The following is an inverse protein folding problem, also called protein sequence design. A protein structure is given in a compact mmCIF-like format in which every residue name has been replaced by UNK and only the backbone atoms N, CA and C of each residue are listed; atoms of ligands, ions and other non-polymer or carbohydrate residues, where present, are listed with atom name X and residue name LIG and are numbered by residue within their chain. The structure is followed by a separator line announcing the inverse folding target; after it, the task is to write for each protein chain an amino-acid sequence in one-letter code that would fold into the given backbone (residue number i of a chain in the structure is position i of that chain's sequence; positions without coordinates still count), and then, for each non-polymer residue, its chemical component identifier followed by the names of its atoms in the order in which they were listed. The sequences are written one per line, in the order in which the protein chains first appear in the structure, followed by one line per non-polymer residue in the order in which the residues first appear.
data_IF_547482108466
#
_entry.id   IF_547482108466
#
_cell.length_a   1.000
_cell.length_b   1.000
_cell.length_c   1.000
_cell.angle_alpha   90.00
_cell.angle_beta   90.00
_cell.angle_gamma   90.00
#
_symmetry.space_group_name_H-M   'P 1'
#
loop_
_entity.id
_entity.type
_entity.pdbx_description
1 polymer ?
#
# COMPACT_ATOMS: atom_id res chain seq x y z
N UNK A 1 4.31 -25.22 -15.05
CA UNK A 1 3.99 -23.89 -13.79
C UNK A 1 5.25 -23.20 -13.75
N UNK A 2 6.41 -23.63 -14.26
CA UNK A 2 7.29 -22.40 -13.71
C UNK A 2 7.93 -21.48 -15.19
N UNK A 3 6.52 -21.31 -16.15
CA UNK A 3 6.80 -20.42 -17.28
C UNK A 3 6.74 -18.34 -16.82
N UNK A 4 6.98 -18.88 -15.47
CA UNK A 4 7.16 -16.94 -15.18
C UNK A 4 8.02 -16.84 -14.74
N UNK A 5 9.58 -18.14 -14.81
CA UNK A 5 10.86 -18.10 -14.83
C UNK A 5 11.61 -17.29 -16.22
N UNK A 6 12.66 -17.22 -16.11
CA UNK A 6 13.59 -16.52 -17.43
C UNK A 6 14.05 -18.35 -18.06
N UNK A 7 13.69 -18.41 -19.28
CA UNK A 7 14.27 -19.67 -20.13
C UNK A 7 15.55 -20.21 -19.40
N UNK A 8 16.82 -19.51 -19.82
CA UNK A 8 18.02 -19.31 -19.29
C UNK A 8 17.58 -20.48 -17.89
N UNK A 9 17.37 -19.77 -16.71
CA UNK A 9 17.15 -19.93 -15.59
C UNK A 9 16.34 -21.39 -15.70
N UNK A 10 15.22 -21.79 -16.31
CA UNK A 10 14.77 -23.04 -15.94
C UNK A 10 15.17 -23.92 -16.79
N UNK A 11 15.82 -23.83 -18.07
CA UNK A 11 17.11 -24.67 -19.17
C UNK A 11 17.99 -25.24 -17.54
N UNK A 12 18.54 -24.55 -16.34
CA UNK A 12 19.28 -25.47 -15.69
C UNK A 12 18.87 -25.69 -13.99
N UNK A 13 17.49 -25.40 -13.94
CA UNK A 13 16.92 -25.17 -12.32
C UNK A 13 15.44 -26.11 -12.83
N UNK A 14 15.45 -26.30 -13.64
CA UNK A 14 13.69 -26.88 -13.88
C UNK A 14 14.01 -28.46 -13.62
N UNK A 15 14.45 -29.07 -13.58
CA UNK A 15 14.41 -30.83 -13.20
C UNK A 15 14.70 -30.93 -12.01
N UNK A 16 15.42 -30.36 -10.84
CA UNK A 16 16.06 -29.98 -9.77
C UNK A 16 14.73 -29.65 -9.11
N UNK A 17 14.35 -28.57 -9.34
CA UNK A 17 13.07 -27.75 -8.71
C UNK A 17 11.61 -28.58 -8.69
N UNK A 18 11.45 -29.25 -10.18
CA UNK A 18 10.20 -29.90 -10.07
C UNK A 18 10.42 -31.32 -8.88
N UNK A 19 11.39 -32.29 -9.05
CA UNK A 19 11.93 -33.18 -8.47
C UNK A 19 11.65 -33.14 -7.29
N UNK A 20 11.92 -31.87 -6.42
CA UNK A 20 11.87 -31.61 -4.88
C UNK A 20 10.78 -31.29 -4.57
N UNK A 21 9.77 -31.10 -5.61
CA UNK A 21 8.22 -30.82 -5.36
C UNK A 21 7.44 -31.64 -5.42
N UNK A 22 7.77 -32.88 -6.24
CA UNK A 22 6.91 -34.41 -6.33
C UNK A 22 7.52 -35.02 -5.11
N UNK A 23 8.89 -35.12 -4.80
CA UNK A 23 9.17 -35.47 -3.13
C UNK A 23 8.54 -35.22 -1.86
N UNK A 24 8.38 -33.36 -1.99
CA UNK A 24 7.56 -32.73 -1.64
C UNK A 24 6.30 -33.70 -1.65
N UNK A 25 5.62 -33.83 -2.38
CA UNK A 25 4.03 -34.34 -2.62
C UNK A 25 3.96 -35.66 -2.01
N UNK A 26 4.55 -36.77 -2.18
CA UNK A 26 5.03 -38.08 -1.95
C UNK A 26 5.52 -38.45 -0.90
N UNK A 27 5.93 -37.52 -0.25
CA UNK A 27 6.59 -37.54 1.71
C UNK A 27 5.15 -37.14 1.73
N UNK A 28 3.82 -36.27 1.91
CA UNK A 28 2.72 -35.90 2.30
C UNK A 28 1.69 -37.20 1.84
N UNK A 29 1.98 -37.93 1.08
CA UNK A 29 1.26 -38.41 0.08
C UNK A 29 0.23 -38.15 -0.15
N UNK A 30 0.22 -37.09 -0.81
CA UNK A 30 -0.28 -36.56 -1.92
C UNK A 30 0.10 -36.73 -3.65
N UNK A 31 -0.71 -36.64 -4.55
CA UNK A 31 -0.56 -37.72 -5.74
C UNK A 31 -0.25 -36.31 -6.50
N UNK A 32 0.07 -35.08 -6.22
CA UNK A 32 0.18 -33.74 -6.77
C UNK A 32 0.56 -32.53 -5.95
N UNK A 33 1.81 -31.52 -6.31
CA UNK A 33 1.72 -30.41 -5.67
C UNK A 33 0.69 -29.31 -5.35
N UNK A 34 0.61 -29.22 -3.89
CA UNK A 34 -0.66 -28.24 -3.77
C UNK A 34 -0.89 -26.82 -4.48
N UNK A 35 -1.82 -26.17 -4.45
CA UNK A 35 -2.20 -24.92 -5.16
C UNK A 35 -1.16 -24.38 -4.48
N UNK A 36 -1.38 -23.97 -3.49
CA UNK A 36 0.03 -22.59 -2.32
C UNK A 36 1.34 -23.54 -2.87
N UNK A 37 1.73 -24.27 -3.63
CA UNK A 37 3.27 -24.77 -3.53
C UNK A 37 3.40 -24.08 -5.40
N UNK A 38 2.23 -24.11 -5.84
CA UNK A 38 2.43 -23.54 -7.44
C UNK A 38 2.16 -21.82 -7.28
N UNK A 39 1.63 -21.88 -6.12
CA UNK A 39 1.39 -20.23 -6.31
C UNK A 39 2.87 -19.54 -5.65
N UNK A 40 3.63 -20.33 -4.55
CA UNK A 40 4.75 -19.75 -4.39
C UNK A 40 5.88 -19.74 -5.30
N UNK A 41 6.04 -21.38 -6.30
CA UNK A 41 6.54 -20.73 -7.49
C UNK A 41 6.42 -19.65 -8.41
N UNK A 42 5.52 -19.34 -8.78
CA UNK A 42 4.52 -18.49 -10.05
C UNK A 42 5.23 -17.15 -9.27
N UNK A 43 4.91 -17.25 -7.77
CA UNK A 43 5.43 -15.77 -6.84
C UNK A 43 7.46 -15.38 -7.00
N UNK A 44 7.68 -16.74 -6.70
CA UNK A 44 9.27 -16.89 -7.20
C UNK A 44 9.81 -16.53 -8.63
N UNK A 45 9.06 -16.67 -9.64
CA UNK A 45 9.23 -16.46 -10.91
C UNK A 45 9.54 -14.61 -11.23
N UNK A 46 8.39 -14.14 -10.54
CA UNK A 46 8.23 -13.33 -10.43
C UNK A 46 9.24 -12.46 -10.02
N UNK A 47 9.89 -12.44 -8.88
CA UNK A 47 10.59 -11.92 -8.51
C UNK A 47 12.01 -12.06 -8.85
N UNK A 48 11.82 -13.07 -9.54
CA UNK A 48 13.19 -13.28 -10.61
C UNK A 48 13.43 -12.44 -11.89
N UNK A 49 12.40 -12.89 -12.13
CA UNK A 49 12.14 -11.65 -13.46
C UNK A 49 11.98 -10.25 -13.31
N UNK A 50 11.10 -9.82 -12.50
CA UNK A 50 11.38 -8.43 -11.90
C UNK A 50 12.90 -8.07 -11.11
N UNK A 51 13.33 -8.84 -11.55
CA UNK A 51 14.86 -8.64 -10.56
C UNK A 51 14.94 -8.02 -9.25
N UNK A 52 14.30 -8.62 -8.27
CA UNK A 52 14.42 -8.21 -6.92
C UNK A 52 16.05 -7.88 -6.66
N UNK A 53 16.65 -6.88 -7.02
CA UNK A 53 18.51 -6.91 -6.51
C UNK A 53 18.64 -6.94 -5.16
N UNK A 54 19.55 -7.18 -4.63
CA UNK A 54 19.81 -6.76 -3.04
C UNK A 54 19.47 -5.74 -3.05
N UNK A 55 18.51 -5.50 -1.91
CA UNK A 55 17.89 -4.33 -1.87
C UNK A 55 16.63 -3.63 -2.43
N UNK A 56 15.90 -4.73 -2.86
CA UNK A 56 14.15 -4.21 -3.57
C UNK A 56 13.48 -4.52 -2.29
N UNK A 57 13.22 -3.99 -1.47
CA UNK A 57 11.65 -4.12 -0.52
C UNK A 57 10.46 -4.40 -1.11
N UNK A 58 9.86 -5.19 -1.25
CA UNK A 58 8.78 -5.39 -1.78
C UNK A 58 7.41 -4.83 -0.86
N UNK A 59 7.89 -4.71 1.14
CA UNK A 59 7.58 -4.38 1.78
C UNK A 59 7.29 -2.94 1.68
N UNK A 60 8.31 -1.98 0.96
CA UNK A 60 8.09 -0.49 0.25
C UNK A 60 7.64 -0.56 -0.67
N UNK A 61 7.88 -1.46 -1.96
CA UNK A 61 7.06 -0.89 -3.42
C UNK A 61 5.75 -1.48 -3.37
N UNK A 62 5.17 -2.36 -2.61
CA UNK A 62 4.16 -2.54 -2.63
C UNK A 62 2.77 -1.52 -2.47
N UNK A 63 2.98 -0.99 -1.27
CA UNK A 63 2.10 -0.11 -0.75
C UNK A 63 2.57 1.39 -1.66
N UNK A 64 3.68 1.58 -2.03
CA UNK A 64 3.84 3.05 -2.89
C UNK A 64 3.15 2.69 -4.50
N UNK A 65 3.15 0.99 -4.96
CA UNK A 65 2.33 1.22 -5.88
C UNK A 65 0.89 0.97 -6.10
N UNK A 66 0.38 0.56 -5.02
CA UNK A 66 -1.14 1.06 -4.48
C UNK A 66 -0.94 2.29 -4.35
N UNK A 67 -0.47 3.16 -4.07
CA UNK A 67 -0.40 4.76 -3.63
C UNK A 67 -0.35 5.18 -4.98
N UNK A 68 0.27 5.07 -5.75
CA UNK A 68 0.31 5.39 -7.21
C UNK A 68 -0.64 4.91 -8.21
N UNK A 69 -1.14 4.21 -8.20
CA UNK A 69 -2.47 3.32 -8.99
C UNK A 69 -3.74 3.97 -8.17
N UNK A 70 -3.96 4.31 -6.95
CA UNK A 70 -4.92 5.15 -6.22
C UNK A 70 -5.00 6.21 -6.47
N UNK A 71 -3.44 7.15 -6.65
CA UNK A 71 -3.98 8.50 -7.05
C UNK A 71 -3.91 8.81 -8.15
N UNK A 72 -3.58 7.80 -8.97
CA UNK A 72 -3.41 8.26 -10.80
C UNK A 72 -5.00 8.39 -11.12
N UNK A 73 -6.12 7.32 -10.22
CA UNK A 73 -7.31 7.42 -10.61
C UNK A 73 -8.11 9.05 -9.80
N UNK A 74 -7.38 8.96 -8.76
CA UNK A 74 -8.19 10.08 -7.97
C UNK A 74 -7.72 11.63 -8.72
N UNK A 75 -6.30 11.67 -9.22
CA UNK A 75 -5.82 12.88 -9.99
C UNK A 75 -6.89 13.31 -11.51
N UNK A 76 -6.82 12.09 -12.14
CA UNK A 76 -7.51 11.60 -13.53
C UNK A 76 -8.73 11.91 -13.63
N UNK A 77 -9.33 11.26 -12.47
CA UNK A 77 -11.33 10.93 -12.82
C UNK A 77 -11.72 12.04 -11.38
N UNK A 78 -11.18 11.98 -10.68
CA UNK A 78 -12.31 13.19 -9.21
C UNK A 78 -11.92 14.36 -8.98
N UNK A 79 -10.16 14.65 -9.54
CA UNK A 79 -9.63 15.71 -8.96
C UNK A 79 -9.71 16.44 -10.60
N UNK A 80 -9.86 16.12 -11.70
CA UNK A 80 -9.63 16.94 -12.77
C UNK A 80 -10.58 17.04 -13.09
N UNK A 81 -10.58 18.66 -13.67
CA UNK A 81 -11.93 19.63 -13.83
C UNK A 81 -10.98 20.79 -14.48
N UNK A 82 -11.04 20.46 -15.95
CA UNK A 82 -10.48 21.25 -16.59
C UNK A 82 -11.65 22.67 -17.09
N UNK A 83 -10.98 23.97 -16.56
CA UNK A 83 -11.61 25.27 -17.02
C UNK A 83 -12.59 25.69 -16.09
N UNK A 84 -12.17 24.85 -14.40
CA UNK A 84 -13.02 25.34 -13.26
C UNK A 84 -11.88 25.78 -12.15
N UNK A 85 -12.07 26.72 -11.75
CA UNK A 85 -11.34 28.05 -10.90
C UNK A 85 -12.09 27.92 -9.63
N UNK A 86 -11.51 27.07 -8.54
CA UNK A 86 -11.68 27.26 -7.19
C UNK A 86 -11.00 27.64 -6.03
N UNK A 87 -11.24 28.48 -4.85
CA UNK A 87 -10.20 28.56 -4.41
C UNK A 87 -8.89 26.92 -3.91
N UNK A 88 -7.50 26.95 -4.39
CA UNK A 88 -7.11 25.89 -3.79
C UNK A 88 -6.73 25.21 -5.28
N UNK A 89 -7.64 25.22 -6.46
CA UNK A 89 -6.90 24.94 -7.66
C UNK A 89 -5.66 24.97 -7.98
N UNK A 90 -4.93 24.24 -9.30
CA UNK A 90 -3.36 24.25 -9.29
C UNK A 90 -3.64 23.41 -10.68
N UNK A 91 -3.57 24.35 -11.93
CA UNK A 91 -3.95 24.04 -13.08
C UNK A 91 -5.24 23.77 -13.68
N UNK A 92 -5.66 22.64 -14.00
CA UNK A 92 -6.50 21.80 -14.41
C UNK A 92 -7.14 20.85 -13.53
N UNK A 93 -6.59 21.06 -11.93
CA UNK A 93 -6.79 20.12 -11.17
C UNK A 93 -7.81 21.07 -10.01
N UNK A 94 -8.67 20.33 -9.34
CA UNK A 94 -9.65 20.85 -8.67
C UNK A 94 -9.00 21.31 -7.02
N UNK A 95 -8.12 20.83 -6.72
CA UNK A 95 -7.02 20.65 -5.85
C UNK A 95 -5.53 20.02 -6.24
N UNK A 96 -4.76 20.32 -4.76
CA UNK A 96 -3.48 20.61 -5.13
C UNK A 96 -3.12 18.74 -4.64
N UNK A 97 -3.62 17.91 -5.16
CA UNK A 97 -3.54 16.35 -4.64
C UNK A 97 -2.42 15.45 -5.65
N UNK A 98 -2.13 16.52 -6.63
CA UNK A 98 -1.31 16.21 -7.89
C UNK A 98 -0.31 15.83 -7.90
N UNK A 99 0.19 17.40 -6.75
CA UNK A 99 1.87 17.24 -6.01
C UNK A 99 2.01 15.75 -5.15
N UNK A 100 0.99 15.59 -4.37
CA UNK A 100 0.94 14.18 -3.28
C UNK A 100 1.15 13.03 -4.29
N UNK A 101 0.21 12.60 -5.55
CA UNK A 101 0.67 12.34 -6.58
C UNK A 101 1.84 12.23 -7.04
N UNK A 102 3.01 13.20 -7.67
CA UNK A 102 4.17 13.07 -7.92
C UNK A 102 5.24 12.70 -7.16
N UNK A 103 5.02 13.09 -6.01
CA UNK A 103 5.91 12.73 -4.32
C UNK A 103 5.90 11.62 -4.34
N UNK A 104 4.63 10.94 -4.76
CA UNK A 104 4.63 9.34 -4.48
C UNK A 104 5.71 8.32 -5.81
N UNK A 105 4.81 9.09 -6.93
CA UNK A 105 5.85 8.28 -8.05
C UNK A 105 7.44 8.78 -7.78
N UNK A 106 7.93 9.56 -7.19
CA UNK A 106 9.26 9.95 -7.28
C UNK A 106 9.88 9.00 -6.06
N UNK A 107 8.87 8.30 -4.52
CA UNK A 107 8.97 7.63 -4.06
C UNK A 107 9.44 6.25 -4.51
N UNK A 108 8.58 6.09 -5.41
CA UNK A 108 8.00 4.60 -6.37
C UNK A 108 9.41 4.17 -6.80
N UNK A 109 9.84 5.78 -8.05
CA UNK A 109 11.21 5.32 -8.70
C UNK A 109 12.58 4.76 -7.73
N UNK A 110 12.62 5.75 -6.75
CA UNK A 110 13.63 5.45 -5.51
C UNK A 110 13.33 3.99 -5.33
N UNK A 111 12.50 4.02 -4.97
CA UNK A 111 12.22 2.39 -4.03
C UNK A 111 12.73 1.21 -5.42
N UNK A 112 12.33 1.54 -6.45
CA UNK A 112 12.19 0.48 -7.77
C UNK A 112 14.33 0.75 -7.76
N UNK A 113 15.10 1.98 -7.66
CA UNK A 113 16.11 1.57 -7.70
C UNK A 113 17.17 1.12 -6.64
N UNK A 114 16.23 0.57 -6.16
CA UNK A 114 17.12 0.15 -4.74
C UNK A 114 17.37 1.27 -3.71
N UNK A 115 16.69 2.48 -3.55
CA UNK A 115 17.40 3.65 -2.76
C UNK A 115 16.21 3.64 -1.98
N UNK A 116 15.81 2.23 -0.74
CA UNK A 116 14.71 2.49 0.05
C UNK A 116 14.67 3.76 1.16
N UNK A 117 15.54 4.00 1.63
CA UNK A 117 16.02 5.24 2.67
C UNK A 117 15.66 6.52 1.90
N UNK A 118 16.14 6.63 1.09
CA UNK A 118 15.36 8.01 0.20
C UNK A 118 13.61 7.67 0.07
N UNK A 119 13.23 6.53 -0.61
CA UNK A 119 11.98 6.73 -0.98
C UNK A 119 11.29 6.69 0.93
N UNK A 120 11.85 6.55 1.64
CA UNK A 120 10.83 6.44 3.14
C UNK A 120 10.96 7.76 3.51
N UNK A 121 12.11 8.76 3.12
CA UNK A 121 11.86 9.96 3.48
C UNK A 121 10.75 10.34 2.74
N UNK A 122 10.97 10.68 1.20
CA UNK A 122 10.00 10.95 0.36
C UNK A 122 8.45 10.78 0.93
N UNK A 123 8.38 9.55 1.03
CA UNK A 123 7.21 9.31 1.48
C UNK A 123 6.58 9.76 2.64
N UNK A 124 7.17 9.65 3.90
CA UNK A 124 6.45 10.61 4.93
C UNK A 124 7.13 11.83 4.66
N UNK A 125 7.51 12.77 3.66
CA UNK A 125 7.05 14.35 3.48
C UNK A 125 6.05 14.14 2.32
N UNK A 126 5.52 13.36 1.42
CA UNK A 126 4.42 12.85 1.15
C UNK A 126 3.53 12.90 2.22
N UNK A 127 3.72 12.35 3.14
CA UNK A 127 2.22 12.17 4.30
C UNK A 127 2.19 13.43 5.05
N UNK A 128 3.19 14.19 5.35
CA UNK A 128 3.34 15.61 5.99
C UNK A 128 2.46 16.40 4.98
N UNK A 129 2.99 16.62 3.53
CA UNK A 129 2.35 17.10 2.37
C UNK A 129 1.09 16.76 1.98
N UNK A 130 0.32 15.62 2.32
CA UNK A 130 -1.36 15.23 1.93
C UNK A 130 -1.62 16.15 3.33
N UNK A 131 -1.48 15.94 4.85
CA UNK A 131 -2.25 16.16 6.35
C UNK A 131 -1.99 17.95 6.10
N UNK A 132 -1.24 18.59 5.27
CA UNK A 132 -0.75 19.80 5.91
C UNK A 132 -1.81 20.22 4.12
N UNK A 133 -1.82 19.75 3.25
CA UNK A 133 -3.22 20.43 2.24
C UNK A 133 -4.54 19.99 2.88
N UNK A 134 -4.32 18.87 3.29
CA UNK A 134 -6.16 18.58 4.29
C UNK A 134 -6.16 19.60 5.20
N UNK A 135 -5.41 20.27 5.91
CA UNK A 135 -5.55 21.37 7.23
C UNK A 135 -5.45 22.61 6.05
N UNK A 136 -4.89 22.78 5.58
CA UNK A 136 -5.04 24.15 4.38
C UNK A 136 -6.83 23.95 4.04
N UNK A 137 -7.22 23.16 3.28
CA UNK A 137 -8.28 23.14 3.13
C UNK A 137 -9.14 23.03 3.94
N UNK A 138 -9.16 22.95 5.31
CA UNK A 138 -10.43 23.01 6.61
C UNK A 138 -10.28 24.32 7.11
N UNK A 139 -8.90 24.42 6.94
CA UNK A 139 -8.66 26.36 7.48
C UNK A 139 -9.38 27.38 6.31
N UNK A 140 -9.01 27.10 5.32
CA UNK A 140 -9.52 28.45 4.00
C UNK A 140 -10.80 27.93 3.10
N UNK A 141 -11.79 26.69 3.73
CA UNK A 141 -12.76 26.09 3.12
C UNK A 141 -12.74 26.21 1.56
N UNK A 142 -11.64 25.51 1.21
CA UNK A 142 -11.68 25.16 -0.20
C UNK A 142 -11.85 23.71 -0.46
N UNK A 143 -11.85 23.24 -1.58
CA UNK A 143 -12.17 22.22 -2.05
C UNK A 143 -11.00 20.99 -1.97
N UNK A 144 -10.76 20.43 -0.57
CA UNK A 144 -9.84 19.79 -0.70
C UNK A 144 -9.89 18.15 -0.74
N UNK A 145 -9.10 17.41 -0.67
CA UNK A 145 -9.01 15.53 -0.19
C UNK A 145 -9.83 15.11 0.64
N UNK A 146 -10.91 14.11 0.36
CA UNK A 146 -11.96 13.83 1.42
C UNK A 146 -11.03 13.00 2.53
N UNK A 147 -11.91 13.17 3.98
CA UNK A 147 -11.06 12.19 4.82
C UNK A 147 -10.77 10.97 4.47
N UNK A 148 -11.89 9.87 4.01
CA UNK A 148 -11.11 8.68 3.64
C UNK A 148 -10.10 8.85 2.47
N UNK A 149 -9.94 9.60 1.27
CA UNK A 149 -8.84 9.69 0.59
C UNK A 149 -7.70 10.39 1.13
N UNK A 150 -7.86 11.01 2.22
CA UNK A 150 -6.70 11.58 3.23
C UNK A 150 -5.99 10.16 3.72
N UNK A 151 -6.94 9.66 4.74
CA UNK A 151 -6.70 8.86 5.54
C UNK A 151 -5.78 7.76 4.47
N UNK A 152 -6.36 7.25 3.28
CA UNK A 152 -5.83 5.96 2.76
C UNK A 152 -4.19 6.41 1.71
N UNK A 153 -4.05 7.67 1.19
CA UNK A 153 -2.82 8.42 1.23
C UNK A 153 -1.71 8.31 2.20
N UNK A 154 -2.41 9.13 3.42
CA UNK A 154 -1.40 8.60 4.17
C UNK A 154 -1.22 7.58 4.94
N UNK A 155 -1.91 7.01 4.95
CA UNK A 155 -1.42 5.02 5.33
C UNK A 155 -0.98 4.40 4.43
N UNK A 156 -0.94 4.73 3.17
CA UNK A 156 -0.02 4.50 1.89
C UNK A 156 1.84 4.75 2.16
N UNK A 157 1.50 5.98 2.29
CA UNK A 157 3.23 7.00 2.77
C UNK A 157 3.60 6.23 4.14
N UNK A 158 2.79 6.13 5.14
CA UNK A 158 3.34 5.44 6.56
C UNK A 158 3.35 4.08 6.78
N UNK A 159 2.99 3.01 5.78
CA UNK A 159 3.16 1.78 5.45
C UNK A 159 4.64 1.92 4.99
N UNK A 160 4.54 2.64 3.48
CA UNK A 160 5.77 2.88 3.00
C UNK A 160 7.16 3.20 3.82
N UNK A 161 6.72 3.84 4.98
CA UNK A 161 7.82 4.75 5.28
C UNK A 161 8.62 3.60 6.39
N UNK A 162 7.82 3.00 6.96
CA UNK A 162 7.79 1.73 7.52
C UNK A 162 8.91 0.44 7.82
N UNK A 163 9.84 -0.16 8.75
CA UNK A 163 11.15 -0.50 8.90
C UNK A 163 10.26 -2.11 8.91
N UNK A 164 9.09 -2.22 8.09
CA UNK A 164 8.80 -3.86 7.92
C UNK A 164 9.72 -4.51 7.51
N UNK A 165 10.10 -5.79 8.40
CA UNK A 165 11.13 -6.91 7.74
C UNK A 165 10.34 -8.15 7.20
N UNK A 166 8.90 -8.31 7.15
CA UNK A 166 8.37 -9.25 7.43
C UNK A 166 6.60 -9.12 6.21
N UNK A 167 7.03 -9.45 4.99
CA UNK A 167 5.86 -9.11 4.30
C UNK A 167 4.30 -9.65 4.61
N UNK A 168 4.23 -10.32 5.79
CA UNK A 168 2.84 -10.47 6.49
C UNK A 168 2.28 -9.41 6.95
N UNK A 169 3.43 -8.56 7.41
CA UNK A 169 2.84 -7.48 8.71
C UNK A 169 2.38 -6.48 7.54
N UNK A 170 3.10 -6.01 6.21
CA UNK A 170 3.01 -5.08 5.57
C UNK A 170 1.36 -5.57 4.61
N UNK A 171 1.35 -6.82 4.23
CA UNK A 171 -0.06 -7.20 4.01
C UNK A 171 -0.61 -7.33 5.07
N UNK A 172 -0.80 -7.50 6.32
CA UNK A 172 -2.06 -7.30 7.41
C UNK A 172 -2.39 -5.71 7.27
N UNK A 173 -1.11 -4.57 7.30
CA UNK A 173 -1.35 -3.45 7.57
C UNK A 173 -2.26 -3.17 6.56
N UNK A 174 -1.70 -3.10 4.82
CA UNK A 174 -2.59 -2.61 3.58
C UNK A 174 -4.09 -3.56 3.40
N UNK A 175 -3.98 -4.67 4.35
CA UNK A 175 -5.43 -5.23 4.26
C UNK A 175 -6.63 -4.36 5.17
N UNK A 176 -5.99 -4.38 6.25
CA UNK A 176 -6.40 -3.18 7.34
C UNK A 176 -6.92 -1.75 7.31
N UNK A 177 -6.06 -1.16 6.18
CA UNK A 177 -6.05 0.34 5.70
C UNK A 177 -7.32 0.53 4.92
N UNK A 178 -7.19 -0.86 3.56
CA UNK A 178 -8.38 -1.42 2.63
C UNK A 178 -9.49 -1.03 3.21
N UNK A 179 -9.52 -2.24 4.68
CA UNK A 179 -10.98 -2.18 5.16
C UNK A 179 -11.60 -0.57 5.52
N UNK A 180 -10.71 -0.33 6.20
CA UNK A 180 -10.89 1.28 6.98
C UNK A 180 -11.21 2.13 5.85
N UNK A 181 -10.75 1.97 5.08
CA UNK A 181 -10.75 3.42 3.77
C UNK A 181 -12.84 2.42 3.06
N UNK A 182 -12.92 1.63 2.72
CA UNK A 182 -14.19 0.87 2.18
C UNK A 182 -14.97 1.43 3.37
N UNK A 183 -14.46 1.28 4.54
CA UNK A 183 -15.64 1.39 5.39
C UNK A 183 -16.04 3.22 6.10
N UNK A 184 -15.38 4.00 5.51
CA UNK A 184 -15.46 5.07 5.63
C UNK A 184 -16.31 5.18 4.37
N UNK A 185 -16.04 5.13 3.54
CA UNK A 185 -16.16 5.29 1.87
C UNK A 185 -18.04 4.92 1.95
N UNK A 186 -18.17 3.51 2.59
CA UNK A 186 -19.45 3.43 2.72
C UNK A 186 -20.50 4.19 3.83
N UNK A 187 -19.47 4.66 4.52
CA UNK A 187 -20.11 5.65 5.13
C UNK A 187 -20.77 6.85 4.85
N UNK A 188 -20.25 7.40 3.68
CA UNK A 188 -20.06 8.74 3.38
C UNK A 188 -20.89 8.81 2.23
N UNK A 189 -21.05 7.76 1.36
CA UNK A 189 -22.15 7.14 0.72
C UNK A 189 -23.66 7.03 1.55
N UNK A 190 -23.86 6.34 2.45
CA UNK A 190 -24.77 6.11 3.34
C UNK A 190 -25.28 7.30 3.73
N UNK A 191 -24.50 8.51 4.35
CA UNK A 191 -24.97 9.45 4.80
C UNK A 191 -25.54 10.44 3.80
N UNK A 192 -24.95 10.30 2.81
CA UNK A 192 -25.29 10.87 1.57
C UNK A 192 -26.91 10.42 0.83
N UNK A 193 -27.22 8.98 1.13
CA UNK A 193 -28.31 8.88 0.46
C UNK A 193 -29.50 8.64 1.73
N UNK A 194 -29.16 8.60 2.89
CA UNK A 194 -30.00 9.02 4.02
C UNK A 194 -30.05 10.29 4.40
N UNK A 195 -30.98 10.96 4.30
CA UNK A 195 -30.12 12.49 5.32
C UNK A 195 -31.27 12.47 6.32
N UNK A 196 -30.87 11.61 7.47
CA UNK A 196 -31.15 11.32 8.76
C UNK A 196 -31.08 12.59 9.68
N UNK A 197 -31.66 13.98 9.83
CA UNK A 197 -30.52 14.63 10.85
C UNK A 197 -29.61 14.02 12.08
N UNK A 198 -28.41 14.13 12.01
CA UNK A 198 -27.22 13.80 13.09
C UNK A 198 -27.15 12.91 12.94
N UNK A 199 -27.34 11.77 11.80
CA UNK A 199 -26.84 10.90 11.26
C UNK A 199 -25.11 10.46 10.97
N UNK A 200 -25.37 12.02 10.35
CA UNK A 200 -23.20 12.46 9.70
C UNK A 200 -23.05 12.71 11.60
N UNK A 201 -23.14 13.43 12.95
CA UNK A 201 -22.30 13.17 14.20
C UNK A 201 -22.16 11.34 13.54
N UNK A 202 -22.94 11.08 14.18
CA UNK A 202 -23.07 9.47 14.23
C UNK A 202 -21.76 8.71 13.79
N UNK A 203 -21.84 8.63 12.27
CA UNK A 203 -20.73 8.09 11.02
C UNK A 203 -19.78 9.09 11.12
N UNK A 204 -19.63 10.15 12.03
CA UNK A 204 -18.13 10.54 11.87
C UNK A 204 -17.27 10.34 13.06
N UNK A 205 -18.13 10.02 14.18
CA UNK A 205 -17.63 9.65 15.53
C UNK A 205 -17.47 8.18 15.20
N UNK A 206 -18.16 7.46 14.92
CA UNK A 206 -17.73 5.67 14.41
C UNK A 206 -16.52 5.96 13.28
N UNK A 207 -16.27 6.27 12.59
CA UNK A 207 -15.52 6.64 11.47
C UNK A 207 -13.77 6.90 12.46
N UNK A 208 -14.19 8.00 13.35
CA UNK A 208 -12.79 8.23 13.97
C UNK A 208 -12.30 7.10 14.91
N UNK A 209 -13.23 6.46 15.77
CA UNK A 209 -13.42 5.32 16.54
C UNK A 209 -12.66 3.91 15.55
N UNK A 210 -12.88 3.91 14.35
CA UNK A 210 -13.07 2.80 13.38
C UNK A 210 -11.41 3.51 13.22
N UNK A 211 -11.06 4.00 12.75
CA UNK A 211 -9.69 5.02 12.44
C UNK A 211 -8.75 4.89 13.46
N UNK A 212 -8.91 5.11 14.87
CA UNK A 212 -8.28 5.05 15.68
C UNK A 212 -7.89 3.21 16.04
N UNK A 213 -9.05 2.60 15.83
CA UNK A 213 -8.46 1.13 16.52
C UNK A 213 -7.29 0.27 15.16
N UNK A 214 -7.60 1.48 13.88
CA UNK A 214 -6.58 0.63 12.58
C UNK A 214 -5.36 0.79 12.75
N UNK A 215 -5.58 2.16 13.36
CA UNK A 215 -4.14 3.25 13.93
C UNK A 215 -3.15 2.18 14.89
N UNK A 216 -4.19 1.66 16.13
CA UNK A 216 -3.58 1.10 16.99
C UNK A 216 -3.04 -0.58 16.14
N UNK A 217 -3.81 -1.24 15.70
CA UNK A 217 -3.55 -2.37 15.05
C UNK A 217 -2.49 -2.82 14.36
N UNK A 218 -1.69 -1.28 13.17
CA UNK A 218 -0.86 -0.85 12.40
C UNK A 218 0.21 -1.02 13.44
N UNK A 219 0.25 -0.05 14.51
CA UNK A 219 1.02 0.27 15.41
C UNK A 219 1.96 -1.06 16.07
N UNK A 220 0.64 -1.99 16.67
CA UNK A 220 0.77 -3.41 17.07
C UNK A 220 1.76 -4.33 16.47
N UNK A 221 1.31 -4.09 15.36
CA UNK A 221 1.63 -5.37 14.09
C UNK A 221 3.14 -4.47 14.12
N UNK A 222 3.44 -2.89 13.32
CA UNK A 222 5.07 -2.90 13.82
C UNK A 222 5.77 -2.88 15.11
N UNK A 223 4.95 -3.09 16.18
CA UNK A 223 5.99 -3.30 17.50
C UNK A 223 6.13 -4.51 17.58
N UNK A 224 5.54 -5.91 17.16
CA UNK A 224 5.37 -7.13 17.40
C UNK A 224 6.86 -7.94 16.07
N UNK A 225 6.88 -7.03 15.04
CA UNK A 225 7.85 -7.19 13.66
C UNK A 225 9.21 -6.69 14.27
N UNK A 226 9.53 -5.70 15.41
CA UNK A 226 10.52 -5.67 15.79
C UNK A 226 10.96 -6.42 16.86
N UNK A 227 10.01 -6.94 17.94
CA UNK A 227 9.93 -7.72 18.91
C UNK A 227 10.92 -9.05 18.56
N UNK A 228 10.30 -9.76 17.69
CA UNK A 228 10.65 -10.98 17.14
C UNK A 228 12.24 -10.82 16.55
N UNK A 229 12.89 -9.99 16.49
CA UNK A 229 14.29 -10.11 15.98
C UNK A 229 14.92 -11.32 17.34
N UNK A 230 14.70 -12.38 17.12
CA UNK A 230 15.91 -13.22 18.18
C UNK A 230 16.75 -12.68 17.76
N UNK A 231 18.28 -12.20 19.04
CA UNK A 231 19.38 -12.22 18.99
C UNK A 231 20.10 -13.09 18.05
N UNK A 232 20.80 -12.54 16.96
CA UNK A 232 20.74 -13.49 16.10
C UNK A 232 21.97 -12.99 16.66
N UNK A 233 22.82 -13.90 17.21
CA UNK A 233 24.18 -13.92 17.93
C UNK A 233 25.32 -13.24 17.03
N UNK A 234 25.46 -12.11 17.86
CA UNK A 234 26.89 -11.24 17.05
C UNK A 234 28.26 -12.72 17.70
N UNK A 235 28.72 -12.62 16.43
CA UNK A 235 30.03 -14.23 16.76
C UNK A 235 30.95 -13.10 17.54
#
# INVERSE_FOLDING_TARGET
MLRWYPAEWRAEHEAVVVGILLDQADARGDARPRLGDRFALAIGGLRHRFGVAEGRRAAVIVPLVLAVAFLLFDVSVITWSPGVVYPGALGPFSNPTVIVAGLFVVALAAAATGRNAAARWIALGTVATQLCLSLLAALFGWLGPSLPTTVLIVGFGVIAALPWRTPLATGISLSALLALFSYMLIGDIAAAALPIPGADIGIAIAQVAVLVAVIAVIAIAARHARRLEPQAKTP
#
